data_IF_260465657241
#
_entry.id   IF_260465657241
#
_cell.length_a   1.000
_cell.length_b   1.000
_cell.length_c   1.000
_cell.angle_alpha   90.00
_cell.angle_beta   90.00
_cell.angle_gamma   90.00
#
_symmetry.space_group_name_H-M   'P 1'
#
loop_
_entity.id
_entity.type
_entity.pdbx_description
1 polymer ?
#
# COMPACT_ATOMS: atom_id res chain seq x y z
N UNK A 1 14.81 4.87 -7.63
CA UNK A 1 14.36 3.88 -7.31
C UNK A 1 13.38 2.75 -8.30
N UNK A 2 13.36 1.97 -8.90
CA UNK A 2 12.17 2.06 -10.04
C UNK A 2 10.76 1.67 -9.27
N UNK A 3 10.33 2.18 -9.48
CA UNK A 3 8.32 2.42 -9.03
C UNK A 3 8.09 0.86 -9.58
N UNK A 4 7.92 0.08 -8.41
CA UNK A 4 7.34 -1.29 -8.77
C UNK A 4 5.73 -1.36 -7.90
N UNK A 5 5.18 -2.52 -8.22
CA UNK A 5 3.61 -2.88 -8.10
C UNK A 5 2.80 -3.61 -8.67
N UNK A 6 1.58 -3.81 -8.36
CA UNK A 6 0.48 -4.44 -9.09
C UNK A 6 -0.33 -3.20 -9.75
N UNK A 7 -0.19 -1.97 -9.23
CA UNK A 7 -1.35 -1.18 -9.72
C UNK A 7 -0.85 -0.39 -11.29
N UNK A 8 -1.77 -0.38 -11.87
CA UNK A 8 -1.78 0.21 -13.44
C UNK A 8 -1.63 1.66 -13.06
N UNK A 9 -0.15 2.06 -13.73
CA UNK A 9 0.12 3.22 -13.79
C UNK A 9 0.93 3.93 -15.50
N UNK A 10 0.46 4.82 -15.58
CA UNK A 10 1.72 5.20 -17.25
C UNK A 10 2.93 6.63 -16.62
N UNK A 11 3.89 5.71 -17.33
CA UNK A 11 5.11 6.43 -17.23
C UNK A 11 4.96 8.34 -18.38
N UNK A 12 5.28 8.79 -17.46
CA UNK A 12 5.10 10.41 -18.08
C UNK A 12 6.28 11.16 -18.75
N UNK A 13 7.21 11.11 -17.50
CA UNK A 13 8.20 12.10 -17.88
C UNK A 13 9.66 11.50 -16.90
N UNK A 14 10.47 11.09 -16.99
CA UNK A 14 12.01 10.83 -16.46
C UNK A 14 10.95 10.07 -14.88
N UNK A 15 11.30 10.35 -14.39
CA UNK A 15 10.64 10.11 -12.69
C UNK A 15 9.47 10.59 -12.41
N UNK A 16 8.47 10.59 -13.13
CA UNK A 16 7.05 11.32 -13.08
C UNK A 16 6.25 9.92 -13.62
N UNK A 17 5.28 9.50 -12.79
CA UNK A 17 4.30 8.52 -13.38
C UNK A 17 2.78 9.06 -12.90
N UNK A 18 1.61 8.85 -13.56
CA UNK A 18 0.32 8.95 -13.30
C UNK A 18 0.28 8.22 -12.14
N UNK A 19 -0.39 8.84 -11.11
CA UNK A 19 -1.14 8.07 -9.90
C UNK A 19 -1.80 7.19 -10.09
N UNK A 20 -2.29 6.25 -9.09
CA UNK A 20 -3.15 5.08 -9.45
C UNK A 20 -4.15 5.36 -10.04
N UNK A 21 -4.35 4.61 -11.55
CA UNK A 21 -5.03 4.58 -12.27
C UNK A 21 -6.28 3.89 -11.98
N UNK A 22 -6.21 3.12 -11.26
CA UNK A 22 -8.04 2.54 -10.65
C UNK A 22 -9.27 3.35 -10.70
N UNK A 23 -10.13 2.55 -10.62
CA UNK A 23 -11.95 3.23 -11.37
C UNK A 23 -12.06 3.71 -9.79
N UNK A 24 -12.27 5.31 -10.02
CA UNK A 24 -12.36 7.05 -9.59
C UNK A 24 -13.53 5.94 -8.22
N UNK A 25 -14.32 5.43 -8.57
CA UNK A 25 -15.61 5.41 -8.08
C UNK A 25 -14.90 4.59 -6.60
N UNK A 26 -13.71 3.74 -6.05
CA UNK A 26 -13.27 2.94 -5.78
C UNK A 26 -12.39 4.03 -4.49
N UNK A 27 -12.65 3.39 -3.14
CA UNK A 27 -12.01 4.21 -2.40
C UNK A 27 -10.10 3.23 -2.25
N UNK A 28 -8.86 4.10 -2.21
CA UNK A 28 -7.62 3.65 -1.74
C UNK A 28 -7.81 3.61 -0.39
N UNK A 29 -7.54 2.42 0.24
CA UNK A 29 -7.37 2.34 1.57
C UNK A 29 -6.14 3.01 1.74
N UNK A 30 -5.38 3.74 3.03
CA UNK A 30 -4.74 4.36 4.00
C UNK A 30 -3.39 3.27 3.46
N UNK A 31 -2.48 3.70 3.58
CA UNK A 31 -0.91 2.86 2.93
C UNK A 31 0.58 3.77 3.41
N UNK A 32 1.59 3.46 3.70
CA UNK A 32 2.67 4.06 2.77
C UNK A 32 2.95 3.16 2.02
N UNK A 33 3.16 4.07 0.81
CA UNK A 33 3.97 4.16 -0.32
C UNK A 33 4.70 2.57 -0.34
N UNK A 34 4.36 1.71 -1.50
CA UNK A 34 4.86 0.23 -1.24
C UNK A 34 5.47 -0.14 0.11
N UNK A 35 4.76 -0.43 0.98
CA UNK A 35 4.83 -0.91 2.49
C UNK A 35 4.98 -2.16 2.37
N UNK A 36 4.53 -3.06 1.92
CA UNK A 36 4.54 -4.67 1.60
C UNK A 36 6.36 -5.03 0.88
N UNK A 37 6.89 -4.01 -0.09
CA UNK A 37 8.18 -4.50 -0.33
C UNK A 37 9.32 -3.67 0.43
N UNK A 38 10.31 -4.67 0.55
CA UNK A 38 11.91 -4.51 1.09
C UNK A 38 12.31 -3.26 1.41
N UNK A 39 12.20 -2.51 0.15
CA UNK A 39 12.75 -1.19 -0.14
C UNK A 39 11.54 -0.38 -0.54
N UNK A 40 10.85 0.19 0.67
CA UNK A 40 9.90 1.37 0.78
C UNK A 40 10.84 3.08 0.09
N UNK A 41 10.24 3.85 -0.69
CA UNK A 41 10.91 4.94 -0.92
C UNK A 41 10.21 5.97 0.57
N UNK A 42 11.45 6.73 0.56
CA UNK A 42 11.31 7.92 2.00
C UNK A 42 10.37 8.40 1.48
N UNK A 43 10.32 9.39 0.46
CA UNK A 43 9.52 10.47 -0.03
C UNK A 43 8.55 10.26 -1.09
N UNK A 44 7.06 10.53 -1.11
CA UNK A 44 6.18 10.38 -2.34
C UNK A 44 6.15 12.12 -2.47
N UNK A 45 6.41 12.01 -3.63
CA UNK A 45 5.40 13.76 -4.42
C UNK A 45 4.51 13.63 -5.35
N UNK A 46 3.31 13.99 -5.13
CA UNK A 46 2.52 14.38 -5.89
C UNK A 46 2.20 15.62 -6.50
N UNK A 47 1.48 15.88 -7.41
CA UNK A 47 1.25 16.86 -8.29
C UNK A 47 -0.08 16.94 -8.82
N UNK A 48 -0.97 17.92 -8.85
CA UNK A 48 -2.21 17.68 -9.14
C UNK A 48 -2.32 18.82 -10.62
N UNK A 49 -2.45 18.42 -11.74
CA UNK A 49 -2.80 18.54 -12.64
C UNK A 49 -4.26 18.69 -13.12
N UNK A 50 -4.62 17.79 -12.99
CA UNK A 50 -6.38 18.02 -13.51
C UNK A 50 -6.91 17.80 -11.65
N UNK A 51 -8.07 19.03 -10.89
CA UNK A 51 -8.88 18.32 -9.91
C UNK A 51 -9.93 18.01 -10.23
N UNK A 52 -10.11 16.99 -9.35
CA UNK A 52 -11.42 15.98 -9.56
C UNK A 52 -12.91 17.59 -9.42
N UNK A 53 -13.69 17.48 -9.67
CA UNK A 53 -14.81 18.43 -9.51
C UNK A 53 -15.38 17.94 -8.38
N UNK A 54 -15.59 16.61 -7.84
CA UNK A 54 -16.33 16.19 -6.58
C UNK A 54 -14.99 15.20 -6.08
N UNK A 55 -15.18 15.25 -4.51
CA UNK A 55 -14.24 13.97 -3.91
C UNK A 55 -12.42 14.07 -4.22
N UNK A 56 -12.42 12.97 -4.05
CA UNK A 56 -10.78 12.96 -4.87
C UNK A 56 -9.53 13.32 -3.86
N UNK A 57 -10.28 13.75 -2.50
CA UNK A 57 -9.15 13.58 -1.74
C UNK A 57 -7.87 12.81 -1.66
N UNK A 58 -7.25 13.24 -1.65
CA UNK A 58 -5.75 12.66 -0.27
C UNK A 58 -5.85 12.87 0.73
N UNK A 59 -6.47 11.63 1.51
CA UNK A 59 -6.37 11.65 3.23
C UNK A 59 -5.24 11.36 3.58
N UNK A 60 -4.67 12.31 4.63
CA UNK A 60 -3.16 12.07 5.28
C UNK A 60 -3.09 12.02 6.76
N UNK A 61 -2.75 10.70 6.73
CA UNK A 61 -2.82 10.55 8.34
C UNK A 61 -1.43 10.18 9.56
N UNK A 62 -0.88 11.24 10.35
CA UNK A 62 0.37 10.78 10.90
C UNK A 62 0.28 9.70 11.65
N UNK A 63 1.45 8.30 10.93
CA UNK A 63 1.67 6.97 11.34
C UNK A 63 1.61 6.78 12.77
N UNK A 64 2.50 7.74 13.49
CA UNK A 64 3.00 7.46 14.65
C UNK A 64 1.55 7.53 15.59
N UNK A 65 0.20 8.27 15.69
CA UNK A 65 -1.00 8.23 16.16
C UNK A 65 -1.59 7.29 15.88
N UNK A 66 -1.97 6.73 14.95
CA UNK A 66 -2.34 4.83 14.75
C UNK A 66 -1.94 4.51 15.74
N UNK A 67 -0.41 4.33 15.78
CA UNK A 67 0.36 3.25 16.95
C UNK A 67 0.01 3.77 18.50
N UNK A 68 0.18 5.14 18.28
CA UNK A 68 0.13 5.36 20.11
C UNK A 68 -1.21 4.93 20.22
N UNK A 69 -2.78 5.07 19.74
CA UNK A 69 -3.80 4.67 19.66
C UNK A 69 -4.21 3.40 19.62
N UNK A 70 -3.38 2.70 18.73
CA UNK A 70 -3.48 0.98 19.22
C UNK A 70 -2.88 0.27 20.41
N UNK A 71 -1.87 0.82 20.50
CA UNK A 71 -1.33 0.70 21.93
C UNK A 71 -1.83 1.11 23.20
N UNK A 72 -2.48 2.05 23.12
CA UNK A 72 -3.51 2.43 24.08
C UNK A 72 -4.79 1.32 24.13
N UNK A 73 -5.49 1.10 23.31
CA UNK A 73 -6.80 0.36 23.30
C UNK A 73 -6.52 -1.14 22.93
N UNK A 74 -5.15 -1.51 22.24
CA UNK A 74 -5.22 -3.18 22.23
C UNK A 74 -3.43 -3.49 22.79
N UNK A 75 -2.80 -2.73 23.81
CA UNK A 75 -1.15 -2.88 23.95
C UNK A 75 -1.45 -4.95 23.60
N UNK A 76 -1.47 -5.86 24.32
CA UNK A 76 -0.87 -7.11 24.13
C UNK A 76 -1.15 -7.32 22.66
N UNK A 77 -2.32 -7.30 22.11
CA UNK A 77 -2.67 -7.87 20.51
C UNK A 77 -1.17 -6.81 19.68
N UNK A 78 -0.93 -6.03 19.64
CA UNK A 78 -0.04 -4.87 19.42
C UNK A 78 1.03 -5.88 19.13
N UNK A 79 1.96 -5.73 20.82
CA UNK A 79 3.10 -6.46 21.16
C UNK A 79 2.86 -7.61 20.71
N UNK A 80 1.98 -8.86 20.65
CA UNK A 80 1.80 -10.08 19.84
C UNK A 80 2.40 -9.82 18.87
N UNK A 81 1.29 -9.33 17.82
CA UNK A 81 1.37 -9.44 16.49
C UNK A 81 2.93 -8.94 15.93
N UNK A 82 3.23 -8.19 16.83
CA UNK A 82 4.77 -7.58 16.19
C UNK A 82 5.77 -8.52 16.06
N UNK A 83 5.79 -9.41 17.61
CA UNK A 83 6.39 -10.36 17.89
C UNK A 83 6.22 -11.76 17.16
N UNK A 84 5.17 -11.93 16.51
CA UNK A 84 4.73 -13.19 15.28
C UNK A 84 4.92 -12.43 13.87
N UNK A 85 5.05 -10.88 13.91
CA UNK A 85 4.99 -11.00 12.78
C UNK A 85 3.84 -10.85 11.93
N UNK A 86 3.83 -10.06 11.07
CA UNK A 86 2.39 -10.42 9.41
C UNK A 86 2.69 -11.07 8.41
N UNK A 87 2.32 -11.67 7.65
CA UNK A 87 1.97 -12.53 6.14
C UNK A 87 1.29 -11.19 5.23
N UNK A 88 1.35 -11.02 4.33
CA UNK A 88 1.23 -10.60 2.99
C UNK A 88 0.96 -11.90 1.41
N UNK A 89 -0.12 -11.64 1.26
CA UNK A 89 -0.09 -12.66 -0.39
C UNK A 89 -0.87 -11.85 -0.88
N UNK A 90 -0.59 -11.71 -1.95
CA UNK A 90 -1.34 -10.69 -3.25
C UNK A 90 -1.23 -12.05 -4.41
N UNK A 91 -2.48 -12.47 -5.16
CA UNK A 91 -2.71 -13.13 -6.11
C UNK A 91 -2.63 -12.05 -7.71
N UNK A 92 -1.29 -12.25 -7.95
CA UNK A 92 -1.55 -12.07 -9.70
C UNK A 92 -2.36 -12.81 -10.63
N UNK A 93 -2.83 -11.86 -11.79
CA UNK A 93 -3.81 -13.04 -12.76
C UNK A 93 -2.60 -13.70 -13.73
N UNK A 94 -3.06 -14.50 -14.74
CA UNK A 94 -2.21 -14.75 -15.84
C UNK A 94 -2.18 -14.39 -16.95
N UNK A 95 -3.32 -12.93 -17.02
CA UNK A 95 -3.17 -12.05 -17.83
C UNK A 95 -3.82 -10.62 -17.26
N UNK A 96 -3.33 -9.80 -18.26
CA UNK A 96 -4.15 -8.37 -17.76
C UNK A 96 -5.57 -8.43 -17.74
N UNK A 97 -6.42 -7.58 -16.80
CA UNK A 97 -7.52 -7.44 -16.26
C UNK A 97 -7.54 -6.05 -16.20
N UNK A 98 -8.21 -5.06 -17.32
CA UNK A 98 -8.27 -3.76 -17.29
C UNK A 98 -9.85 -3.46 -16.05
N UNK A 99 -10.43 -4.33 -16.36
CA UNK A 99 -11.23 -3.64 -15.02
C UNK A 99 -11.46 -3.79 -13.49
N UNK A 100 -10.04 -4.45 -13.22
CA UNK A 100 -9.65 -4.31 -11.87
C UNK A 100 -8.55 -3.77 -11.32
N UNK A 101 -8.26 -2.93 -10.64
CA UNK A 101 -7.25 -2.18 -9.63
C UNK A 101 -5.81 -2.93 -9.96
N UNK A 102 -6.14 -4.38 -9.32
CA UNK A 102 -4.85 -5.57 -9.14
C UNK A 102 -5.32 -6.20 -10.96
N UNK A 103 -5.47 -5.36 -11.47
CA UNK A 103 -5.69 -6.43 -12.97
C UNK A 103 -4.26 -6.43 -13.71
N UNK A 104 -3.10 -6.31 -13.16
CA UNK A 104 -1.56 -6.62 -13.45
C UNK A 104 -1.80 -8.17 -14.03
N UNK A 105 -1.31 -8.22 -14.99
CA UNK A 105 -1.12 -10.13 -14.68
C UNK A 105 0.71 -10.23 -14.24
N UNK A 106 1.29 -11.19 -14.07
CA UNK A 106 2.55 -11.39 -13.30
C UNK A 106 3.55 -10.96 -14.43
N UNK A 107 3.43 -11.44 -15.30
CA UNK A 107 4.60 -11.45 -16.50
C UNK A 107 4.78 -9.86 -16.17
N UNK A 108 4.24 -8.87 -16.40
CA UNK A 108 4.28 -7.52 -16.14
C UNK A 108 4.47 -7.09 -14.82
N UNK A 109 3.94 -7.70 -13.75
CA UNK A 109 4.05 -7.14 -12.30
C UNK A 109 5.86 -7.67 -12.12
N UNK A 110 6.54 -8.61 -12.41
CA UNK A 110 7.81 -9.04 -12.70
C UNK A 110 8.49 -8.44 -13.79
N UNK A 111 7.87 -8.10 -15.05
CA UNK A 111 8.72 -7.56 -16.16
C UNK A 111 9.38 -8.73 -16.65
N UNK A 112 8.97 -9.95 -16.63
CA UNK A 112 9.46 -10.85 -17.38
C UNK A 112 8.06 -12.37 -17.87
N UNK A 113 8.24 -13.25 -18.77
CA UNK A 113 7.76 -13.86 -19.10
C UNK A 113 8.09 -15.62 -19.04
N UNK A 114 9.00 -15.16 -18.00
CA UNK A 114 9.84 -16.35 -17.90
C UNK A 114 9.43 -16.71 -15.86
N UNK A 115 9.39 -17.83 -15.71
CA UNK A 115 8.85 -18.21 -14.26
C UNK A 115 10.17 -18.03 -13.31
N UNK A 116 11.02 -18.55 -13.62
CA UNK A 116 12.57 -18.93 -13.37
C UNK A 116 12.75 -17.12 -12.72
N UNK A 117 13.17 -16.54 -13.57
CA UNK A 117 13.38 -15.04 -13.66
C UNK A 117 12.35 -13.75 -12.58
N UNK A 118 11.23 -14.87 -12.76
CA UNK A 118 10.16 -14.25 -12.05
C UNK A 118 10.34 -14.45 -10.19
N UNK A 119 11.12 -15.63 -9.64
CA UNK A 119 11.35 -16.38 -8.86
C UNK A 119 12.49 -15.31 -8.43
N UNK A 120 13.43 -15.04 -9.08
CA UNK A 120 14.45 -14.77 -8.75
C UNK A 120 13.96 -13.26 -8.25
N UNK A 121 13.32 -12.34 -9.37
CA UNK A 121 13.35 -10.99 -9.00
C UNK A 121 12.91 -10.69 -7.72
N UNK A 122 11.58 -11.80 -7.67
CA UNK A 122 10.48 -11.87 -6.73
C UNK A 122 11.49 -11.78 -4.88
N UNK A 123 12.51 -12.95 -5.25
CA UNK A 123 13.48 -13.07 -3.77
C UNK A 123 14.25 -12.04 -3.85
N UNK A 124 14.78 -11.16 -4.92
CA UNK A 124 15.42 -9.81 -4.84
C UNK A 124 15.05 -8.60 -3.88
N UNK A 125 13.51 -8.66 -4.14
CA UNK A 125 12.78 -7.83 -3.17
C UNK A 125 12.03 -8.27 -1.87
N UNK A 126 12.49 -9.53 -1.71
CA UNK A 126 11.86 -10.40 -0.31
C UNK A 126 10.44 -10.90 -0.45
N UNK A 127 10.69 -11.51 -1.45
CA UNK A 127 8.99 -12.32 -1.86
C UNK A 127 8.63 -13.85 -2.15
N UNK A 128 8.58 -14.18 -1.90
CA UNK A 128 8.30 -15.47 -2.61
C UNK A 128 7.27 -16.40 -3.67
N UNK A 129 7.12 -16.76 -4.43
CA UNK A 129 6.03 -16.83 -5.69
C UNK A 129 5.45 -18.64 -5.36
N UNK A 130 4.45 -18.51 -5.00
CA UNK A 130 3.60 -19.88 -5.07
C UNK A 130 2.65 -19.88 -6.69
N UNK A 131 2.93 -20.72 -7.82
CA UNK A 131 2.31 -21.04 -9.03
C UNK A 131 1.05 -21.33 -8.97
N UNK A 132 0.03 -21.03 -9.35
CA UNK A 132 -2.05 -21.37 -9.17
C UNK A 132 -1.52 -22.26 -10.67
N UNK A 133 -2.76 -23.37 -10.27
CA UNK A 133 -3.51 -24.33 -11.48
C UNK A 133 -4.13 -23.51 -12.66
N UNK A 134 -4.72 -22.37 -12.18
CA UNK A 134 -5.06 -20.95 -13.09
C UNK A 134 -4.00 -20.33 -14.42
N UNK A 135 -2.71 -20.66 -13.68
CA UNK A 135 -1.82 -19.90 -14.52
C UNK A 135 -1.04 -18.33 -13.94
N UNK A 136 -1.80 -18.22 -12.72
CA UNK A 136 -1.16 -17.16 -12.07
C UNK A 136 -0.31 -17.22 -11.13
N UNK A 137 0.06 -16.09 -9.96
CA UNK A 137 0.82 -16.32 -9.23
C UNK A 137 0.70 -15.60 -7.83
N UNK A 138 0.88 -16.65 -6.84
CA UNK A 138 0.30 -16.16 -5.10
C UNK A 138 1.69 -15.70 -4.71
N UNK A 139 1.97 -13.86 -4.35
CA UNK A 139 2.91 -13.43 -3.95
C UNK A 139 2.84 -13.53 -3.01
N UNK A 140 3.90 -14.16 -1.84
CA UNK A 140 4.39 -14.48 -0.43
C UNK A 140 4.99 -13.43 0.33
N UNK A 141 4.75 -12.39 1.04
CA UNK A 141 5.23 -12.02 1.91
C UNK A 141 5.22 -11.67 3.45
N UNK A 142 6.47 -12.15 4.14
CA UNK A 142 6.34 -12.37 5.57
C UNK A 142 7.88 -12.89 5.89
N UNK A 143 8.59 -12.79 6.98
CA UNK A 143 7.58 -12.28 8.29
C UNK A 143 7.65 -10.12 7.42
N UNK A 144 6.39 -9.26 8.20
CA UNK A 144 6.88 -7.99 7.98
C UNK A 144 6.65 -8.05 9.45
N UNK A 145 7.02 -6.38 9.87
CA UNK A 145 7.06 -5.74 11.33
C UNK A 145 5.54 -5.42 10.85
N UNK A 146 4.38 -4.83 11.97
CA UNK A 146 3.20 -4.37 12.49
C UNK A 146 3.46 -3.10 12.30
N UNK A 147 4.92 -2.93 13.21
CA UNK A 147 4.99 -0.88 13.44
C UNK A 147 6.54 -1.00 13.01
N UNK A 148 7.09 0.46 12.76
CA UNK A 148 8.39 0.68 12.71
C UNK A 148 8.90 1.70 13.12
N UNK A 149 10.09 1.87 13.79
CA UNK A 149 10.96 2.76 13.87
C UNK A 149 11.82 3.21 12.78
N UNK A 150 12.15 5.05 12.88
CA UNK A 150 12.66 5.38 12.01
C UNK A 150 13.85 6.28 12.61
N UNK A 151 15.11 6.61 12.10
CA UNK A 151 15.80 7.58 12.76
C UNK A 151 15.49 9.00 12.64
N UNK A 152 16.00 9.85 13.56
CA UNK A 152 15.20 11.50 13.50
C UNK A 152 13.96 11.34 13.69
N UNK A 153 12.99 10.31 13.81
CA UNK A 153 11.37 10.71 14.56
C UNK A 153 10.94 10.63 15.89
N UNK A 154 12.18 10.59 16.78
CA UNK A 154 12.12 10.99 18.33
C UNK A 154 11.64 9.60 18.58
N UNK A 155 12.53 8.52 18.51
CA UNK A 155 11.69 6.91 18.88
C UNK A 155 10.42 6.60 18.48
N UNK A 156 9.18 7.20 17.72
CA UNK A 156 7.91 6.69 17.82
C UNK A 156 8.18 5.55 16.45
N UNK A 157 7.53 5.08 17.49
CA UNK A 157 6.45 3.85 16.12
C UNK A 157 5.59 4.43 15.21
N UNK A 158 6.15 4.03 14.02
CA UNK A 158 5.03 3.82 12.72
C UNK A 158 4.34 3.19 12.30
N UNK A 159 2.86 3.14 12.73
CA UNK A 159 2.14 2.36 11.71
C UNK A 159 2.55 1.51 10.57
N UNK A 160 3.55 1.06 9.99
CA UNK A 160 3.99 0.99 8.80
C UNK A 160 3.71 -0.50 8.14
N UNK A 161 2.04 -0.70 7.81
CA UNK A 161 1.99 -2.10 7.47
C UNK A 161 0.45 -1.59 6.37
N UNK A 162 0.15 -2.51 6.03
CA UNK A 162 -1.22 -2.50 5.26
C UNK A 162 -2.30 -3.56 5.65
N UNK A 163 -2.48 -3.76 6.99
CA UNK A 163 -3.65 -5.05 7.48
C UNK A 163 -5.02 -4.54 6.98
N UNK A 164 -5.30 -3.50 7.33
CA UNK A 164 -6.96 -2.99 6.58
C UNK A 164 -6.89 -2.48 5.09
N UNK A 165 -5.88 -2.31 4.76
CA UNK A 165 -6.18 -2.60 3.48
C UNK A 165 -6.40 -3.90 2.78
N UNK A 166 -5.48 -4.88 3.18
CA UNK A 166 -5.70 -6.53 2.73
C UNK A 166 -6.22 -7.23 3.73
N UNK A 167 -6.75 -7.26 4.27
CA UNK A 167 -7.52 -7.89 5.44
C UNK A 167 -8.45 -8.59 5.06
N UNK A 168 -9.33 -10.22 5.53
CA UNK A 168 -10.71 -10.38 4.57
C UNK A 168 -10.88 -10.27 2.59
N UNK A 169 -10.04 -9.79 2.07
CA UNK A 169 -10.05 -10.16 0.65
C UNK A 169 -9.63 -11.53 -0.09
N UNK A 170 -10.25 -11.62 -0.92
CA UNK A 170 -10.22 -13.19 -1.75
C UNK A 170 -9.03 -13.50 -2.25
N UNK A 171 -8.47 -12.00 -3.20
CA UNK A 171 -7.36 -12.31 -3.88
C UNK A 171 -6.03 -11.83 -3.07
N UNK A 172 -5.89 -11.73 -1.71
CA UNK A 172 -5.22 -10.86 -1.39
C UNK A 172 -5.30 -10.90 0.05
N UNK A 173 -4.63 -11.21 1.24
CA UNK A 173 -4.57 -11.63 2.68
C UNK A 173 -3.75 -10.94 3.02
N UNK A 174 -3.86 -10.43 4.50
CA UNK A 174 -3.12 -9.75 5.72
C UNK A 174 -3.48 -11.21 6.76
N UNK A 175 -2.25 -11.73 7.25
CA UNK A 175 -2.65 -12.79 8.51
C UNK A 175 -1.32 -12.66 9.22
N UNK A 176 -1.12 -12.78 10.55
CA UNK A 176 0.15 -12.97 11.23
C UNK A 176 1.08 -14.16 10.39
N UNK A 177 2.19 -14.16 10.55
CA UNK A 177 3.04 -15.10 9.91
C UNK A 177 3.24 -16.60 10.41
N UNK A 178 2.66 -16.77 11.29
CA UNK A 178 1.93 -18.43 11.43
C UNK A 178 0.72 -18.74 11.18
N UNK A 179 0.47 -17.61 10.53
CA UNK A 179 -1.30 -17.71 9.78
C UNK A 179 -2.21 -17.85 10.15
N UNK A 180 -1.68 -17.54 11.73
CA UNK A 180 -2.96 -17.05 12.39
C UNK A 180 -4.00 -15.70 12.04
N UNK A 181 -5.37 -16.24 11.91
CA UNK A 181 -6.01 -14.67 11.55
C UNK A 181 -6.23 -13.81 12.40
N UNK A 182 -6.14 -12.34 11.77
CA UNK A 182 -6.38 -10.76 12.33
C UNK A 182 -7.60 -10.84 12.82
N UNK A 183 -7.44 -10.73 14.04
CA UNK A 183 -9.02 -10.16 14.55
C UNK A 183 -9.73 -9.09 13.80
N UNK A 184 -11.14 -9.76 13.66
CA UNK A 184 -11.79 -8.52 12.80
C UNK A 184 -12.08 -7.28 13.45
N UNK A 185 -12.40 -7.56 14.92
CA UNK A 185 -12.62 -6.28 15.81
C UNK A 185 -11.85 -5.44 15.40
N UNK A 186 -10.58 -6.06 15.67
CA UNK A 186 -9.09 -4.93 15.71
C UNK A 186 -8.74 -4.66 14.62
N UNK A 187 -9.24 -5.01 12.95
CA UNK A 187 -8.84 -4.32 12.23
C UNK A 187 -10.02 -3.78 11.94
N UNK A 188 -11.14 -3.51 12.36
CA UNK A 188 -11.80 -2.56 12.40
C UNK A 188 -11.75 -0.98 12.83
N UNK A 189 -11.60 -1.71 14.17
CA UNK A 189 -11.07 -0.45 14.98
C UNK A 189 -9.67 0.23 14.71
N UNK A 190 -8.93 -0.26 13.82
CA UNK A 190 -7.99 0.18 13.43
C UNK A 190 -8.42 1.24 12.14
N UNK A 191 -9.03 0.67 11.05
CA UNK A 191 -9.73 1.35 10.36
C UNK A 191 -10.28 2.59 11.29
N UNK A 192 -11.49 2.97 12.01
CA UNK A 192 -11.91 3.76 12.40
C UNK A 192 -10.95 4.71 12.86
N UNK A 193 -9.66 4.50 13.96
CA UNK A 193 -8.60 5.56 14.08
C UNK A 193 -8.12 5.96 13.15
N UNK A 194 -7.42 5.22 11.90
CA UNK A 194 -6.65 5.88 10.92
C UNK A 194 -8.01 7.23 9.98
N UNK A 195 -9.66 6.55 10.34
CA UNK A 195 -10.07 7.62 9.92
C UNK A 195 -10.24 9.03 10.43
N UNK A 196 -10.17 8.55 12.16
CA UNK A 196 -10.17 9.98 12.69
C UNK A 196 -9.12 10.49 13.25
N UNK A 197 -8.46 10.08 12.65
CA UNK A 197 -7.09 11.08 13.21
C UNK A 197 -6.32 11.58 11.03
N UNK A 198 -7.76 11.10 10.38
CA UNK A 198 -7.20 11.57 9.10
C UNK A 198 -7.56 13.05 8.71
N UNK A 199 -6.88 13.81 8.01
CA UNK A 199 -6.82 15.11 7.37
C UNK A 199 -7.61 14.78 5.60
N UNK A 200 -8.11 15.22 5.18
CA UNK A 200 -8.54 15.36 3.99
C UNK A 200 -8.10 16.68 2.55
N UNK A 201 -6.78 16.11 2.53
CA UNK A 201 -6.25 17.25 1.28
C UNK A 201 -6.98 17.55 0.46
N UNK A 202 -8.11 18.47 -0.40
CA UNK A 202 -8.36 18.90 -1.16
C UNK A 202 -7.65 19.24 -2.32
N UNK A 203 -7.74 18.84 -3.28
CA UNK A 203 -6.71 19.35 -4.57
C UNK A 203 -7.43 20.60 -5.39
N UNK A 204 -6.05 21.10 -5.62
CA UNK A 204 -6.36 22.87 -6.74
C UNK A 204 -5.20 22.38 -7.68
N UNK A 205 -5.94 22.24 -8.66
CA UNK A 205 -4.65 22.59 -9.86
C UNK A 205 -3.52 23.49 -9.60
N UNK A 206 -2.50 22.98 -10.16
CA UNK A 206 -0.65 23.11 -9.62
C UNK A 206 -0.40 22.79 -8.10
N UNK A 207 -0.90 22.22 -7.49
CA UNK A 207 -0.28 22.16 -6.01
C UNK A 207 0.22 20.77 -6.02
N UNK A 208 1.38 20.61 -5.28
CA UNK A 208 2.37 20.08 -5.13
C UNK A 208 2.11 19.56 -3.67
N UNK A 209 2.27 18.01 -3.29
CA UNK A 209 1.99 17.61 -1.85
C UNK A 209 3.52 17.32 -2.21
N UNK A 210 4.00 17.13 -0.50
CA UNK A 210 5.51 16.75 -0.12
C UNK A 210 5.01 15.48 0.81
N UNK A 211 5.00 14.23 1.10
CA UNK A 211 5.07 13.67 2.02
C UNK A 211 6.09 12.31 2.55
N UNK A 212 6.26 12.63 3.40
CA UNK A 212 7.24 11.79 4.18
C UNK A 212 6.72 10.48 4.55
N UNK A 213 7.16 9.47 3.29
CA UNK A 213 6.30 8.04 3.28
C UNK A 213 7.03 7.16 5.00
N UNK A 214 7.93 7.69 5.33
CA UNK A 214 7.90 6.99 6.90
C UNK A 214 7.19 7.25 7.63
N UNK A 215 6.71 8.35 7.82
CA UNK A 215 5.46 8.85 8.63
C UNK A 215 4.31 9.13 8.87
N UNK A 216 4.00 9.23 7.19
CA UNK A 216 2.37 9.41 6.53
C UNK A 216 2.01 8.26 5.83
N UNK A 217 1.00 8.22 6.36
CA UNK A 217 0.03 7.13 5.38
C UNK A 217 -0.87 8.18 4.80
N UNK A 218 -1.42 7.83 3.58
CA UNK A 218 -2.06 8.22 2.33
C UNK A 218 -3.10 7.51 1.96
N UNK A 219 -4.56 7.57 1.15
CA UNK A 219 -5.01 6.70 0.42
C UNK A 219 -5.67 8.04 -0.81
N UNK A 220 -6.65 7.47 -1.17
CA UNK A 220 -7.65 8.34 -2.28
C UNK A 220 -8.82 7.96 -1.81
N UNK A 221 -9.56 9.24 -1.70
CA UNK A 221 -11.28 9.59 -1.76
C UNK A 221 -11.58 8.88 -3.45
N UNK A 222 -13.15 8.64 -3.10
CA UNK A 222 -13.77 8.20 -4.31
C UNK A 222 -14.05 9.76 -5.07
N UNK A 223 -14.27 10.08 -6.55
CA UNK A 223 -13.90 10.61 -7.33
C UNK A 223 -14.95 10.92 -8.14
N UNK A 224 -15.62 11.82 -8.74
CA UNK A 224 -15.93 11.98 -10.24
C UNK A 224 -14.75 12.38 -11.10
N UNK A 225 -14.97 12.11 -12.64
CA UNK A 225 -13.88 12.20 -13.76
C UNK A 225 -14.72 13.62 -13.68
N UNK A 226 -13.39 14.42 -14.55
CA UNK A 226 -12.19 14.39 -14.87
C UNK A 226 -11.21 14.67 -13.35
N UNK A 227 -10.08 13.71 -13.16
CA UNK A 227 -9.29 13.73 -12.39
C UNK A 227 -7.58 13.23 -12.79
N UNK A 228 -6.77 13.82 -12.49
CA UNK A 228 -5.60 13.76 -12.72
C UNK A 228 -4.25 14.15 -11.65
N UNK A 229 -3.45 13.37 -10.74
CA UNK A 229 -2.49 12.90 -9.81
C UNK A 229 -1.56 12.63 -10.34
N UNK A 230 -0.20 13.33 -10.56
CA UNK A 230 1.08 12.61 -11.20
C UNK A 230 1.51 12.33 -9.55
N UNK A 231 2.59 11.63 -9.47
CA UNK A 231 3.54 10.80 -8.80
C UNK A 231 5.04 11.02 -9.18
N UNK A 232 5.99 11.10 -8.29
CA UNK A 232 7.09 10.93 -8.27
C UNK A 232 7.60 10.44 -6.55
N UNK A 233 8.64 9.20 -7.03
CA UNK A 233 9.15 8.69 -5.35
C UNK A 233 10.17 8.73 -5.60
N UNK A 234 10.94 9.08 -3.70
CA UNK A 234 12.55 9.05 -3.76
C UNK A 234 12.89 8.34 -2.71
N UNK A 235 14.51 8.13 -2.81
CA UNK A 235 14.98 7.37 -1.67
C UNK A 235 15.30 8.31 -0.82
#
# INVERSE_FOLDING_TARGET
>A
MRYTGAVVRTHVYKRVWTANEGPLSEFIHFHHEMVVIKESPEKVMFFCEIPPPEGGQTPLVPSFRVTERMLEEFPEAVEEFEAKGLKYTITALSTNDTSSIRGKGWEDAFGTPDKAEAERRAKAVGMDLEWLPGGGVKTIMAPRALTKVFDGRKGRRMWFNTVVGLHGKETSSATLADGTEIPETFVKRCEQIIEEESIQFKWEKGDVLFLDNMAVLHGRRTSLPPRKVLVAICK
#
